data_IF_479679729511
#
_entry.id   IF_479679729511
#
_cell.length_a   1.000
_cell.length_b   1.000
_cell.length_c   1.000
_cell.angle_alpha   90.00
_cell.angle_beta   90.00
_cell.angle_gamma   90.00
#
_symmetry.space_group_name_H-M   'P 1'
#
loop_
_entity.id
_entity.type
_entity.pdbx_description
1 polymer ?
#
# COMPACT_ATOMS: atom_id res chain seq x y z
N UNK A 1 -32.99 31.52 -17.83
CA UNK A 1 -32.83 32.28 -16.80
C UNK A 1 -33.12 34.08 -16.87
N UNK A 2 -33.00 35.00 -18.15
CA UNK A 2 -32.83 36.03 -17.87
C UNK A 2 -34.37 36.32 -18.20
N UNK A 3 -35.36 35.35 -18.43
CA UNK A 3 -36.90 35.60 -18.58
C UNK A 3 -37.56 35.61 -16.94
N UNK A 4 -36.75 34.78 -16.14
CA UNK A 4 -37.25 34.28 -14.85
C UNK A 4 -36.82 35.15 -13.91
N UNK A 5 -35.80 35.67 -14.34
CA UNK A 5 -35.10 36.93 -13.09
C UNK A 5 -36.30 38.01 -12.95
N UNK A 6 -36.76 38.33 -14.25
CA UNK A 6 -37.64 39.62 -14.61
C UNK A 6 -38.94 39.58 -13.83
N UNK A 7 -39.44 37.68 -13.49
CA UNK A 7 -41.12 37.49 -13.04
C UNK A 7 -40.46 37.76 -11.43
N UNK A 8 -40.98 38.19 -10.69
CA UNK A 8 -40.38 38.83 -9.28
C UNK A 8 -41.51 38.16 -8.68
N UNK A 9 -42.76 38.00 -9.07
CA UNK A 9 -43.89 37.46 -8.32
C UNK A 9 -44.16 35.71 -8.85
N UNK A 10 -44.74 35.14 -8.22
CA UNK A 10 -45.00 33.47 -8.36
C UNK A 10 -46.30 33.59 -9.48
N UNK A 11 -47.30 34.37 -9.33
CA UNK A 11 -48.54 34.49 -10.42
C UNK A 11 -47.68 34.70 -12.20
N UNK A 12 -46.46 35.43 -12.22
CA UNK A 12 -45.92 35.94 -13.25
C UNK A 12 -44.74 34.82 -13.72
N UNK A 13 -44.73 33.92 -12.89
CA UNK A 13 -44.08 33.05 -13.25
C UNK A 13 -45.33 31.96 -14.10
N UNK A 14 -45.77 31.78 -13.28
CA UNK A 14 -46.88 30.34 -14.09
C UNK A 14 -47.23 31.21 -15.31
N UNK A 15 -47.89 32.11 -15.58
CA UNK A 15 -47.83 33.19 -16.70
C UNK A 15 -46.97 32.71 -18.23
N UNK A 16 -45.77 32.57 -17.80
CA UNK A 16 -45.07 32.20 -19.03
C UNK A 16 -45.56 31.00 -20.19
N UNK A 17 -45.70 31.52 -21.05
CA UNK A 17 -46.27 30.26 -22.27
C UNK A 17 -45.69 29.08 -21.95
N UNK A 18 -46.08 27.91 -21.63
CA UNK A 18 -45.70 26.40 -22.04
C UNK A 18 -44.46 25.78 -20.96
N UNK A 19 -44.72 26.89 -20.21
CA UNK A 19 -43.63 26.47 -18.56
C UNK A 19 -44.15 25.26 -17.96
N UNK A 20 -45.82 24.90 -18.07
CA UNK A 20 -45.87 24.03 -17.28
C UNK A 20 -45.67 22.78 -18.13
N UNK A 21 -45.19 22.64 -19.31
CA UNK A 21 -45.09 21.61 -20.75
C UNK A 21 -43.36 21.05 -20.63
N UNK A 22 -42.74 22.72 -20.31
CA UNK A 22 -41.13 22.90 -21.00
C UNK A 22 -40.65 21.85 -19.54
N UNK A 23 -41.23 22.86 -18.46
CA UNK A 23 -40.52 22.14 -17.02
C UNK A 23 -40.54 20.71 -16.80
N UNK A 24 -41.64 19.97 -16.97
CA UNK A 24 -41.42 18.25 -16.68
C UNK A 24 -40.64 17.47 -17.91
N UNK A 25 -39.89 18.09 -19.44
CA UNK A 25 -40.14 17.96 -20.15
C UNK A 25 -38.46 17.87 -20.24
N UNK A 26 -37.93 19.29 -19.85
CA UNK A 26 -36.63 19.76 -18.77
C UNK A 26 -36.13 18.84 -18.05
N UNK A 27 -37.28 18.40 -17.00
CA UNK A 27 -36.74 17.41 -15.93
C UNK A 27 -36.91 15.88 -16.45
N UNK A 28 -37.48 15.16 -17.44
CA UNK A 28 -37.04 14.00 -18.00
C UNK A 28 -36.41 13.94 -18.88
N UNK A 29 -34.96 15.12 -19.55
CA UNK A 29 -34.53 15.34 -20.17
C UNK A 29 -33.10 14.95 -18.85
N UNK A 30 -33.42 15.49 -17.96
CA UNK A 30 -32.24 15.69 -17.30
C UNK A 30 -32.13 14.21 -16.19
N UNK A 31 -33.11 13.86 -16.36
CA UNK A 31 -33.08 12.27 -15.83
C UNK A 31 -32.49 11.38 -16.83
N UNK A 32 -32.87 11.48 -17.83
CA UNK A 32 -31.82 10.79 -18.80
C UNK A 32 -30.30 11.03 -19.05
N UNK A 33 -30.09 12.22 -19.23
CA UNK A 33 -28.98 12.61 -19.21
C UNK A 33 -27.74 12.31 -18.09
N UNK A 34 -28.56 11.96 -16.30
CA UNK A 34 -28.22 11.96 -15.38
C UNK A 34 -28.19 10.01 -15.02
N UNK A 35 -28.79 9.56 -15.62
CA UNK A 35 -28.66 7.80 -15.58
C UNK A 35 -27.90 7.42 -16.58
N UNK A 36 -27.56 8.10 -18.38
CA UNK A 36 -26.49 8.17 -19.17
C UNK A 36 -25.03 8.58 -18.42
N UNK A 37 -24.94 9.17 -17.45
CA UNK A 37 -24.03 9.65 -16.87
C UNK A 37 -23.42 8.30 -15.48
N UNK A 38 -24.46 8.70 -14.96
CA UNK A 38 -24.04 6.91 -13.89
C UNK A 38 -23.64 5.93 -14.72
N UNK A 39 -24.18 5.17 -15.55
CA UNK A 39 -23.59 4.16 -16.62
C UNK A 39 -22.35 3.99 -17.01
N UNK A 40 -22.43 5.81 -17.54
CA UNK A 40 -20.80 5.47 -17.93
C UNK A 40 -19.81 5.61 -16.66
N UNK A 41 -20.06 6.44 -15.22
CA UNK A 41 -18.88 6.69 -14.43
C UNK A 41 -18.86 5.20 -13.91
N UNK A 42 -19.91 4.10 -13.75
CA UNK A 42 -20.30 2.59 -13.57
C UNK A 42 -19.27 1.97 -14.07
N UNK A 43 -19.08 2.23 -15.96
CA UNK A 43 -18.35 1.65 -16.44
C UNK A 43 -16.78 1.57 -16.75
N UNK A 44 -17.03 3.06 -16.17
CA UNK A 44 -14.96 3.86 -15.75
C UNK A 44 -14.76 3.04 -14.34
N UNK A 45 -15.58 2.97 -13.20
CA UNK A 45 -15.00 2.26 -12.53
C UNK A 45 -15.05 0.60 -12.51
N UNK A 46 -15.81 0.03 -13.47
CA UNK A 46 -15.80 -1.39 -13.23
C UNK A 46 -13.97 -1.54 -14.32
N UNK A 47 -13.70 -0.71 -15.30
CA UNK A 47 -12.57 -0.60 -15.92
C UNK A 47 -11.45 -0.28 -15.25
N UNK A 48 -11.26 0.61 -13.90
CA UNK A 48 -10.56 0.84 -13.18
C UNK A 48 -11.16 0.63 -11.54
N UNK A 49 -10.79 -0.39 -10.90
CA UNK A 49 -11.66 -1.05 -9.58
C UNK A 49 -11.03 0.32 -8.65
N UNK A 50 -10.27 1.20 -8.30
CA UNK A 50 -9.64 2.21 -7.28
C UNK A 50 -10.45 3.30 -7.61
N UNK A 51 -11.39 3.64 -8.97
CA UNK A 51 -12.56 4.42 -8.98
C UNK A 51 -13.11 4.59 -7.98
N UNK A 52 -13.52 3.34 -7.20
CA UNK A 52 -14.52 3.19 -6.14
C UNK A 52 -14.17 3.68 -4.89
N UNK A 53 -13.02 4.26 -5.43
CA UNK A 53 -12.44 5.24 -3.34
C UNK A 53 -12.83 6.57 -4.31
N UNK A 54 -13.16 7.20 -5.39
CA UNK A 54 -13.50 8.30 -5.48
C UNK A 54 -14.87 8.62 -5.97
N UNK A 55 -15.69 9.87 -5.18
CA UNK A 55 -16.87 10.17 -5.97
C UNK A 55 -17.24 11.02 -7.12
N UNK A 56 -17.95 10.51 -7.28
CA UNK A 56 -18.72 11.13 -8.93
C UNK A 56 -17.75 12.31 -9.20
N UNK A 57 -17.93 13.38 -8.45
CA UNK A 57 -16.80 14.55 -9.16
C UNK A 57 -15.44 14.45 -9.09
N UNK A 58 -14.58 13.74 -8.00
CA UNK A 58 -13.75 13.73 -8.09
C UNK A 58 -13.42 12.30 -9.33
N UNK A 59 -14.07 11.83 -9.54
CA UNK A 59 -13.77 10.72 -11.32
C UNK A 59 -14.46 11.61 -11.99
N UNK A 60 -15.17 12.35 -12.00
CA UNK A 60 -15.60 13.79 -13.28
C UNK A 60 -14.09 14.34 -13.74
N UNK A 61 -13.85 14.93 -12.82
CA UNK A 61 -13.05 16.23 -12.48
C UNK A 61 -11.31 15.31 -13.51
N UNK A 62 -11.37 13.88 -12.62
CA UNK A 62 -10.02 13.33 -13.39
C UNK A 62 -10.54 13.12 -14.95
N UNK A 63 -11.03 12.32 -15.32
CA UNK A 63 -11.95 11.83 -16.27
C UNK A 63 -11.68 13.14 -17.46
N UNK A 64 -11.74 14.59 -16.99
CA UNK A 64 -12.35 15.41 -17.57
C UNK A 64 -11.03 16.10 -17.76
N UNK A 65 -10.27 15.99 -17.07
CA UNK A 65 -8.77 16.59 -16.92
C UNK A 65 -7.27 15.58 -17.42
N UNK A 66 -7.99 14.50 -17.95
CA UNK A 66 -6.50 13.33 -17.29
C UNK A 66 -5.23 13.72 -18.14
N UNK A 67 -5.39 15.08 -18.74
CA UNK A 67 -3.69 15.54 -19.25
C UNK A 67 -3.54 16.72 -17.99
N UNK A 68 -4.01 17.30 -17.69
CA UNK A 68 -3.62 17.98 -16.49
C UNK A 68 -3.12 17.56 -15.44
N UNK A 69 -1.38 17.69 -14.92
CA UNK A 69 -0.73 17.02 -14.27
C UNK A 69 -1.17 17.47 -12.86
N UNK A 70 -1.38 19.19 -12.58
CA UNK A 70 -1.59 19.33 -10.99
C UNK A 70 -3.12 18.17 -10.38
N UNK A 71 -4.58 18.14 -11.51
CA UNK A 71 -5.67 17.28 -11.22
C UNK A 71 -5.08 15.97 -10.80
N UNK A 72 -4.05 15.10 -11.93
CA UNK A 72 -4.11 14.06 -11.52
C UNK A 72 -3.02 13.95 -10.69
N UNK A 73 -2.43 14.34 -9.80
CA UNK A 73 -1.68 14.71 -8.95
C UNK A 73 -2.38 15.05 -7.79
N UNK A 74 -3.89 15.37 -7.66
CA UNK A 74 -4.38 15.55 -6.62
C UNK A 74 -5.20 14.22 -6.32
N UNK A 75 -5.70 13.11 -7.50
CA UNK A 75 -6.72 12.39 -7.01
C UNK A 75 -5.85 11.36 -7.12
N UNK A 76 -4.57 11.10 -6.91
CA UNK A 76 -3.33 9.62 -7.05
C UNK A 76 -3.19 9.80 -5.49
N UNK A 77 -2.80 10.73 -5.23
CA UNK A 77 -3.30 10.48 -3.43
C UNK A 77 -4.33 9.43 -3.01
N UNK A 78 -5.64 10.09 -3.64
CA UNK A 78 -6.79 9.09 -3.00
C UNK A 78 -6.69 7.53 -3.62
N UNK A 79 -6.38 7.78 -4.68
CA UNK A 79 -6.01 6.16 -5.55
C UNK A 79 -4.93 5.34 -5.02
N UNK A 80 -3.77 5.76 -4.32
CA UNK A 80 -2.60 4.81 -3.93
C UNK A 80 -2.23 5.53 -2.65
N UNK A 81 -1.84 4.76 -2.08
CA UNK A 81 -1.56 4.59 -0.12
C UNK A 81 -0.60 5.24 -0.35
N UNK A 82 0.42 4.46 -1.06
CA UNK A 82 1.94 5.66 -0.45
C UNK A 82 2.49 6.43 -1.64
N UNK A 83 1.92 6.42 -2.96
CA UNK A 83 1.85 7.56 -3.76
C UNK A 83 1.52 9.17 -3.11
N UNK A 84 2.30 9.68 -2.85
CA UNK A 84 1.89 11.02 -2.50
C UNK A 84 2.21 11.79 -3.42
N UNK A 85 3.30 11.72 -4.45
CA UNK A 85 3.32 12.39 -5.61
C UNK A 85 4.38 11.48 -6.91
N UNK A 86 3.93 12.52 -8.05
CA UNK A 86 4.73 11.60 -8.96
C UNK A 86 5.98 12.50 -9.65
N UNK A 87 6.43 11.87 -10.25
CA UNK A 87 7.42 13.09 -11.01
C UNK A 87 7.59 12.65 -12.48
N UNK A 88 6.92 13.69 -13.31
CA UNK A 88 6.42 13.61 -14.66
C UNK A 88 7.84 13.71 -15.60
N UNK A 89 7.86 13.37 -16.74
CA UNK A 89 9.12 13.85 -17.70
C UNK A 89 8.80 14.74 -18.25
N UNK A 90 9.59 14.78 -19.30
CA UNK A 90 9.30 16.31 -20.59
C UNK A 90 8.24 16.17 -21.09
N UNK A 91 7.11 17.95 -21.17
CA UNK A 91 5.97 17.44 -21.63
C UNK A 91 4.91 17.08 -20.83
N UNK A 92 5.43 16.68 -19.54
CA UNK A 92 4.04 15.81 -18.55
C UNK A 92 3.55 14.82 -19.42
N UNK A 93 4.06 14.06 -20.57
CA UNK A 93 3.55 12.86 -21.40
C UNK A 93 3.99 11.40 -20.40
N UNK A 94 4.48 11.63 -19.92
CA UNK A 94 5.45 10.58 -19.13
C UNK A 94 5.52 10.49 -17.33
N UNK A 95 5.20 9.50 -17.24
CA UNK A 95 5.57 9.27 -15.70
C UNK A 95 7.06 8.55 -15.62
N UNK A 96 7.20 9.36 -14.70
CA UNK A 96 9.49 8.39 -14.64
C UNK A 96 9.53 7.66 -13.05
N UNK A 97 8.89 8.53 -12.07
CA UNK A 97 8.94 7.84 -10.58
C UNK A 97 7.64 8.06 -9.79
N UNK A 98 7.77 7.58 -8.94
CA UNK A 98 6.91 7.38 -7.43
C UNK A 98 7.59 8.29 -6.62
N UNK A 99 6.49 8.74 -5.64
CA UNK A 99 7.36 9.63 -4.43
C UNK A 99 6.12 9.89 -3.42
N UNK A 100 6.74 9.17 -1.98
CA UNK A 100 6.11 8.60 -1.01
C UNK A 100 5.82 10.25 -0.43
N UNK A 101 5.02 10.59 0.66
CA UNK A 101 4.97 11.60 1.93
C UNK A 101 5.86 12.01 2.43
N UNK A 102 7.27 10.65 2.43
CA UNK A 102 8.49 11.03 2.99
C UNK A 102 9.42 11.82 2.21
N UNK A 103 9.04 11.85 1.31
CA UNK A 103 10.03 12.26 -0.11
C UNK A 103 10.95 11.36 -0.44
N UNK A 104 10.36 10.09 -0.33
CA UNK A 104 11.55 8.62 -0.78
C UNK A 104 10.47 8.58 -2.25
N UNK A 105 11.71 8.83 -3.01
CA UNK A 105 11.71 9.08 -4.15
C UNK A 105 12.26 7.27 -4.95
N UNK A 106 11.02 6.62 -5.61
CA UNK A 106 10.84 5.95 -6.47
C UNK A 106 11.44 5.86 -8.46
N UNK A 107 12.40 5.50 -8.78
CA UNK A 107 12.49 5.57 -10.52
C UNK A 107 12.09 3.98 -10.91
N UNK A 108 11.08 4.61 -12.10
CA UNK A 108 10.06 3.26 -12.49
C UNK A 108 11.47 2.41 -13.46
N UNK A 109 11.42 1.65 -13.72
CA UNK A 109 12.42 0.78 -14.86
C UNK A 109 11.96 1.42 -16.62
N UNK A 110 10.95 1.49 -16.69
CA UNK A 110 10.15 2.40 -17.68
C UNK A 110 9.33 3.04 -17.71
N UNK A 111 9.65 4.44 -17.88
CA UNK A 111 8.31 5.04 -17.65
C UNK A 111 7.16 4.96 -18.80
N UNK A 112 5.59 5.28 -17.66
CA UNK A 112 4.40 5.11 -17.95
C UNK A 112 4.08 6.58 -18.77
N UNK A 113 3.43 6.13 -19.97
CA UNK A 113 2.95 7.41 -20.66
C UNK A 113 1.55 7.44 -20.29
N UNK A 114 1.11 8.87 -20.39
CA UNK A 114 0.84 9.80 -20.04
C UNK A 114 -0.77 9.79 -21.26
N UNK A 115 -2.17 9.21 -21.33
CA UNK A 115 -2.43 9.24 -22.15
C UNK A 115 -4.55 9.37 -22.58
N UNK A 116 -4.92 10.06 -23.44
CA UNK A 116 -6.78 10.19 -22.80
C UNK A 116 -7.47 9.48 -22.04
N UNK A 117 -6.85 8.23 -22.34
CA UNK A 117 -7.31 7.05 -21.60
C UNK A 117 -6.97 6.70 -20.08
N UNK A 118 -7.41 7.30 -18.97
CA UNK A 118 -7.14 7.41 -17.76
C UNK A 118 -6.83 5.69 -17.26
N UNK A 119 -7.53 5.53 -17.74
CA UNK A 119 -8.05 3.34 -16.98
C UNK A 119 -6.76 3.09 -17.37
N UNK A 120 -6.20 3.26 -18.62
CA UNK A 120 -5.11 2.20 -19.00
C UNK A 120 -3.93 2.71 -18.97
N UNK A 121 -3.74 3.66 -18.39
CA UNK A 121 -2.13 4.35 -17.94
C UNK A 121 -2.02 4.18 -16.83
N UNK A 122 -3.26 4.05 -15.52
CA UNK A 122 -3.08 3.83 -14.77
C UNK A 122 -3.07 2.59 -14.02
N UNK A 123 -4.04 1.66 -15.03
CA UNK A 123 -3.01 0.19 -14.40
C UNK A 123 -1.76 -0.49 -15.60
N UNK A 124 -1.28 0.91 -15.91
CA UNK A 124 0.14 0.70 -16.95
C UNK A 124 0.90 1.16 -15.07
N UNK A 125 0.60 2.21 -14.09
CA UNK A 125 1.06 2.83 -13.20
C UNK A 125 1.16 1.80 -12.27
N UNK A 126 -0.15 0.94 -12.15
CA UNK A 126 0.05 -0.28 -11.19
C UNK A 126 1.09 -1.23 -11.49
N UNK A 127 1.03 -1.53 -12.21
CA UNK A 127 1.61 -3.14 -13.53
C UNK A 127 3.17 -2.09 -13.40
N UNK A 128 3.49 -1.52 -13.46
CA UNK A 128 4.87 -0.63 -13.26
C UNK A 128 5.37 -0.83 -12.12
N UNK A 129 4.23 -0.26 -11.36
CA UNK A 129 5.13 -0.15 -9.60
C UNK A 129 5.20 -1.49 -9.12
N UNK A 130 4.33 -2.58 -9.71
CA UNK A 130 4.66 -3.49 -9.47
C UNK A 130 6.06 -4.15 -9.50
N UNK A 131 6.52 -3.89 -10.75
CA UNK A 131 7.13 -4.58 -11.63
C UNK A 131 9.03 -3.92 -11.24
N UNK A 132 8.39 -2.79 -11.10
CA UNK A 132 9.78 -1.90 -10.27
C UNK A 132 9.55 -2.41 -8.77
N UNK A 133 8.94 -2.53 -7.69
CA UNK A 133 9.32 -3.08 -6.27
C UNK A 133 9.73 -4.55 -6.69
N UNK A 134 8.91 -5.31 -7.20
CA UNK A 134 9.29 -6.44 -7.93
C UNK A 134 11.18 -6.48 -8.34
N UNK A 135 11.56 -5.62 -9.28
CA UNK A 135 12.77 -5.68 -9.70
C UNK A 135 14.05 -4.95 -8.71
N UNK A 136 13.50 -4.39 -7.86
CA UNK A 136 14.04 -3.62 -6.55
C UNK A 136 14.51 -4.86 -5.39
N UNK A 137 13.48 -5.80 -5.64
CA UNK A 137 13.82 -6.77 -4.62
C UNK A 137 14.62 -7.67 -5.00
N UNK A 138 14.58 -8.49 -6.33
CA UNK A 138 15.40 -9.06 -6.91
C UNK A 138 17.18 -8.64 -7.13
N UNK A 139 17.59 -7.10 -7.69
CA UNK A 139 18.60 -6.70 -7.20
C UNK A 139 18.92 -6.62 -6.41
N UNK A 140 18.51 -6.26 -5.14
CA UNK A 140 19.20 -6.38 -3.67
C UNK A 140 19.49 -8.23 -3.32
N UNK A 141 18.18 -8.94 -3.70
CA UNK A 141 18.72 -10.37 -2.89
C UNK A 141 20.25 -11.04 -3.85
N UNK A 142 20.27 -10.32 -5.12
CA UNK A 142 21.37 -10.65 -5.82
C UNK A 142 22.89 -9.98 -5.51
N UNK A 143 22.40 -9.26 -4.55
CA UNK A 143 23.62 -8.25 -4.06
C UNK A 143 24.40 -7.47 -5.21
N UNK A 144 23.54 -6.74 -6.44
CA UNK A 144 24.08 -5.96 -7.23
C UNK A 144 24.32 -4.86 -7.23
N UNK A 145 23.60 -4.51 -5.72
CA UNK A 145 23.33 -2.87 -5.93
C UNK A 145 24.24 -2.45 -4.90
N UNK A 146 25.49 -1.29 -4.60
CA UNK A 146 26.10 -0.86 -3.94
C UNK A 146 25.24 0.34 -3.94
N UNK A 147 25.44 0.48 -2.23
CA UNK A 147 25.16 1.29 -1.42
C UNK A 147 23.17 1.50 -1.22
N UNK A 148 22.42 -0.31 -1.08
CA UNK A 148 21.54 -0.55 -1.25
C UNK A 148 20.56 0.50 -0.26
N UNK A 149 21.35 0.49 0.81
CA UNK A 149 20.28 1.57 1.70
C UNK A 149 19.48 3.16 1.60
N UNK A 150 20.35 3.68 0.70
CA UNK A 150 20.22 5.29 0.11
C UNK A 150 19.29 4.58 -1.09
N UNK A 151 19.52 3.60 -2.38
CA UNK A 151 18.65 3.44 -3.59
C UNK A 151 17.51 2.64 -3.58
N UNK A 152 17.14 1.64 -2.51
CA UNK A 152 16.33 0.89 -2.59
C UNK A 152 14.89 1.54 -2.03
N UNK A 153 14.07 1.52 -2.16
CA UNK A 153 12.89 1.40 -1.02
C UNK A 153 13.05 1.62 0.35
N UNK A 154 12.46 1.79 1.34
CA UNK A 154 12.33 1.81 2.48
C UNK A 154 11.30 0.07 2.78
N UNK A 155 10.39 0.13 2.13
CA UNK A 155 9.37 -1.08 1.77
C UNK A 155 10.34 -2.45 1.71
N UNK A 156 10.86 -2.30 0.13
CA UNK A 156 11.86 -3.40 -0.21
C UNK A 156 12.76 -4.08 0.95
N UNK A 157 13.44 -2.74 1.31
CA UNK A 157 14.79 -2.95 2.60
C UNK A 157 14.16 -4.05 4.00
N UNK A 158 12.98 -3.25 4.31
CA UNK A 158 12.35 -4.27 5.32
C UNK A 158 11.90 -5.64 4.85
N UNK A 159 11.20 -5.68 3.61
CA UNK A 159 10.77 -7.28 3.04
C UNK A 159 11.89 -7.92 2.62
N UNK A 160 12.88 -7.68 2.53
CA UNK A 160 14.85 -8.44 2.07
C UNK A 160 15.02 -9.25 3.47
N UNK A 161 14.77 -8.35 4.72
CA UNK A 161 15.23 -8.30 5.81
C UNK A 161 13.86 -9.56 6.70
N UNK A 162 12.99 -9.49 6.10
CA UNK A 162 11.85 -10.34 6.83
C UNK A 162 12.18 -11.45 6.33
N UNK A 163 12.36 -11.52 4.57
CA UNK A 163 12.51 -12.81 3.98
C UNK A 163 13.76 -13.54 4.64
N UNK A 164 14.87 -12.83 4.39
CA UNK A 164 16.39 -13.59 5.04
C UNK A 164 16.02 -13.87 6.71
N UNK A 165 15.35 -13.52 7.35
CA UNK A 165 15.05 -13.52 8.48
C UNK A 165 14.08 -14.67 8.64
N UNK A 166 13.20 -14.69 8.21
CA UNK A 166 12.69 -16.09 8.09
C UNK A 166 12.93 -17.28 7.39
N UNK A 167 14.07 -17.10 6.72
CA UNK A 167 14.80 -18.34 6.45
C UNK A 167 16.18 -18.44 6.73
N UNK A 168 16.59 -17.78 7.30
CA UNK A 168 17.43 -18.21 8.38
C UNK A 168 17.31 -19.15 9.98
N UNK A 169 15.99 -18.07 10.69
CA UNK A 169 15.28 -18.99 11.96
C UNK A 169 14.77 -20.59 11.04
N UNK A 170 14.23 -20.21 9.96
CA UNK A 170 13.81 -21.82 9.75
C UNK A 170 14.83 -23.25 9.49
N UNK A 171 15.65 -22.30 8.96
CA UNK A 171 17.77 -23.14 8.35
C UNK A 171 17.68 -23.49 10.10
N UNK A 172 17.94 -22.63 10.82
CA UNK A 172 18.23 -22.87 12.63
C UNK A 172 17.47 -23.77 13.11
N UNK A 173 16.29 -23.72 13.16
CA UNK A 173 15.16 -24.66 13.52
C UNK A 173 15.37 -25.99 12.91
N UNK A 174 15.53 -26.66 11.81
CA UNK A 174 15.92 -27.69 10.79
C UNK A 174 17.18 -28.05 11.30
N UNK A 175 18.14 -27.67 11.43
CA UNK A 175 19.65 -28.12 11.22
C UNK A 175 20.51 -27.85 12.67
N UNK A 176 20.15 -27.08 14.05
CA UNK A 176 20.70 -27.21 15.11
C UNK A 176 20.02 -26.48 16.77
N UNK A 177 19.07 -26.25 16.15
CA UNK A 177 17.89 -26.53 17.24
C UNK A 177 17.83 -25.07 18.02
N UNK A 178 17.89 -25.42 19.41
CA UNK A 178 18.15 -24.53 20.71
C UNK A 178 19.47 -23.44 20.17
N UNK A 179 20.81 -24.43 19.29
CA UNK A 179 22.24 -23.44 19.42
C UNK A 179 22.29 -23.02 18.20
N UNK A 180 21.65 -23.41 17.54
CA UNK A 180 21.63 -22.69 15.91
C UNK A 180 20.52 -21.42 15.99
N UNK A 181 19.54 -21.43 16.78
CA UNK A 181 18.64 -20.54 17.38
C UNK A 181 19.52 -19.28 18.00
N UNK A 182 20.17 -19.94 19.53
CA UNK A 182 20.73 -18.28 19.94
C UNK A 182 22.45 -18.16 19.40
N UNK A 183 22.82 -18.89 18.19
CA UNK A 183 23.71 -17.84 16.95
C UNK A 183 23.24 -17.54 16.38
N UNK A 184 21.62 -17.26 15.79
CA UNK A 184 20.69 -16.24 14.79
C UNK A 184 20.11 -15.29 16.16
N UNK A 185 20.21 -15.10 17.03
CA UNK A 185 19.79 -14.44 18.08
C UNK A 185 20.89 -13.45 18.12
N UNK A 186 22.07 -13.96 18.25
CA UNK A 186 23.41 -13.07 18.40
C UNK A 186 23.48 -12.13 17.21
N UNK A 187 23.61 -13.14 15.52
CA UNK A 187 23.80 -12.64 14.51
C UNK A 187 22.55 -11.31 14.58
N UNK A 188 21.36 -11.18 14.67
CA UNK A 188 20.44 -10.23 14.28
C UNK A 188 20.99 -9.50 15.82
N UNK A 189 21.09 -9.51 16.69
CA UNK A 189 21.02 -8.54 17.58
C UNK A 189 22.43 -7.46 17.15
N UNK A 190 23.83 -8.51 16.61
CA UNK A 190 24.69 -7.27 15.97
C UNK A 190 24.11 -6.70 15.27
N UNK A 191 23.52 -7.14 14.30
CA UNK A 191 22.84 -6.24 12.91
C UNK A 191 22.04 -5.39 13.41
N UNK A 192 21.28 -5.05 14.53
CA UNK A 192 20.59 -3.97 15.38
C UNK A 192 21.86 -3.41 15.63
N UNK A 193 22.70 -3.66 16.31
CA UNK A 193 23.61 -2.85 17.06
C UNK A 193 24.76 -2.30 16.02
N UNK A 194 24.83 -2.56 14.84
CA UNK A 194 25.79 -1.90 14.02
C UNK A 194 24.30 -0.53 13.03
N UNK A 195 22.99 -0.98 12.70
CA UNK A 195 22.00 -0.45 12.48
C UNK A 195 21.85 1.06 13.02
N UNK A 196 21.88 0.61 15.03
CA UNK A 196 21.66 1.65 15.74
C UNK A 196 23.06 2.57 16.27
N UNK A 197 24.16 2.30 15.39
CA UNK A 197 25.07 3.08 15.48
C UNK A 197 25.29 3.36 14.49
N UNK A 198 24.92 3.26 13.05
CA UNK A 198 24.87 4.27 11.90
C UNK A 198 24.46 5.96 11.77
N UNK A 199 25.18 6.82 11.49
CA UNK A 199 24.79 8.09 11.79
C UNK A 199 24.01 8.67 10.48
N UNK A 200 23.18 8.50 10.02
CA UNK A 200 22.24 9.07 9.48
C UNK A 200 21.64 10.64 9.54
N UNK A 201 22.06 11.46 10.76
CA UNK A 201 22.18 12.91 11.29
C UNK A 201 21.88 13.99 10.00
N UNK A 202 20.76 14.41 9.77
CA UNK A 202 20.69 15.60 8.90
C UNK A 202 20.18 15.01 7.51
N UNK A 203 19.98 13.43 7.39
CA UNK A 203 19.05 12.86 6.56
C UNK A 203 18.03 12.09 6.94
N UNK A 204 16.77 13.24 6.42
CA UNK A 204 15.49 12.58 7.42
C UNK A 204 14.89 11.23 6.85
N UNK A 205 14.87 10.76 5.44
CA UNK A 205 14.45 9.91 5.22
C UNK A 205 15.63 8.58 5.41
N UNK A 206 16.45 8.98 5.44
CA UNK A 206 17.84 7.48 5.70
C UNK A 206 17.67 7.39 7.60
N UNK A 207 16.97 8.02 8.12
CA UNK A 207 16.65 7.94 9.48
C UNK A 207 15.37 7.37 9.60
N UNK A 208 14.38 8.01 8.79
CA UNK A 208 12.98 7.04 8.46
C UNK A 208 13.65 5.33 8.13
N UNK A 209 13.90 5.17 6.83
CA UNK A 209 14.36 4.01 7.08
C UNK A 209 15.30 3.01 7.70
N UNK A 210 16.36 3.68 8.64
CA UNK A 210 16.91 3.43 10.18
C UNK A 210 15.84 2.88 10.99
N UNK A 211 14.82 3.90 11.38
CA UNK A 211 13.75 3.44 12.66
C UNK A 211 13.16 2.42 12.49
N UNK A 212 12.71 2.38 10.80
CA UNK A 212 11.57 1.02 10.25
C UNK A 212 12.41 -0.26 10.57
N UNK A 213 13.92 -0.49 10.19
CA UNK A 213 14.53 -1.72 10.27
C UNK A 213 14.89 -1.68 11.49
N UNK A 214 15.45 -0.77 12.10
CA UNK A 214 15.63 -1.13 13.65
C UNK A 214 14.24 -1.62 14.63
N UNK A 215 12.74 -1.07 14.52
CA UNK A 215 11.89 -1.89 14.73
C UNK A 215 11.96 -3.22 14.54
N UNK A 216 12.28 -3.91 13.29
CA UNK A 216 12.20 -4.78 12.75
C UNK A 216 12.95 -6.20 13.32
N UNK A 217 14.13 -5.27 13.56
CA UNK A 217 15.42 -5.84 14.39
C UNK A 217 14.81 -6.55 15.58
N UNK A 218 14.34 -5.33 16.29
CA UNK A 218 14.59 -5.89 17.47
C UNK A 218 13.39 -6.69 18.11
N UNK A 219 12.40 -7.00 17.04
CA UNK A 219 11.05 -7.64 16.81
C UNK A 219 12.08 -9.16 16.74
N UNK A 220 12.42 -9.39 15.66
CA UNK A 220 13.07 -10.85 15.45
C UNK A 220 14.58 -11.10 16.57
N UNK A 221 14.39 -10.44 17.18
CA UNK A 221 15.79 -10.74 18.40
C UNK A 221 14.61 -11.24 19.62
N UNK A 222 13.77 -10.32 19.72
CA UNK A 222 12.17 -10.87 20.50
C UNK A 222 11.77 -12.17 20.03
N UNK A 223 11.59 -12.85 18.75
CA UNK A 223 10.97 -13.58 18.51
C UNK A 223 11.75 -15.07 18.68
N UNK A 224 13.51 -14.67 18.47
CA UNK A 224 14.35 -15.53 18.68
C UNK A 224 14.09 -15.75 20.41
N UNK A 225 14.34 -14.85 21.29
CA UNK A 225 14.31 -15.18 22.59
C UNK A 225 13.11 -15.60 22.97
N UNK A 226 11.77 -15.95 22.25
CA UNK A 226 10.33 -16.63 22.16
C UNK A 226 11.02 -18.13 22.05
N UNK A 227 11.21 -18.61 20.86
CA UNK A 227 11.84 -19.68 20.37
C UNK A 227 12.93 -20.43 21.17
N UNK A 228 13.92 -19.93 21.96
CA UNK A 228 14.76 -20.17 23.31
C UNK A 228 13.92 -20.66 24.36
N UNK A 229 13.41 -19.47 24.58
CA UNK A 229 12.39 -19.76 25.93
C UNK A 229 11.35 -21.18 26.17
N UNK A 230 10.88 -21.12 24.41
CA UNK A 230 10.05 -22.17 24.07
C UNK A 230 11.03 -23.88 23.90
N UNK A 231 12.06 -23.53 23.86
CA UNK A 231 13.43 -24.69 23.34
C UNK A 231 12.19 -24.99 22.03
N UNK A 232 11.96 -24.50 21.07
CA UNK A 232 11.77 -24.59 19.66
C UNK A 232 12.51 -25.56 19.09
N UNK A 233 12.31 -26.75 18.40
CA UNK A 233 13.40 -27.94 17.90
C UNK A 233 12.36 -27.94 16.28
N UNK A 234 11.43 -27.55 15.81
CA UNK A 234 10.81 -27.64 14.60
C UNK A 234 9.85 -26.46 13.93
N UNK A 235 9.82 -25.86 13.02
CA UNK A 235 9.42 -24.72 12.12
C UNK A 235 7.52 -25.38 11.95
N UNK A 236 7.45 -26.81 12.51
CA UNK A 236 5.57 -27.22 12.38
C UNK A 236 5.28 -26.88 14.13
N UNK A 237 6.62 -25.68 15.31
CA UNK A 237 5.63 -25.95 16.41
C UNK A 237 4.69 -24.15 16.49
N UNK A 238 4.06 -24.01 17.50
CA UNK A 238 2.97 -23.14 17.38
C UNK A 238 3.93 -21.68 17.46
N UNK A 239 4.64 -21.67 18.47
CA UNK A 239 5.83 -20.74 18.62
C UNK A 239 6.14 -20.05 17.31
N UNK A 240 6.54 -21.20 16.26
CA UNK A 240 6.91 -20.46 15.03
C UNK A 240 6.14 -20.23 14.25
N UNK A 241 5.14 -21.00 14.42
CA UNK A 241 3.61 -20.82 13.05
C UNK A 241 2.55 -19.75 13.37
N UNK A 242 2.64 -18.88 14.85
CA UNK A 242 1.92 -18.30 15.08
C UNK A 242 2.95 -16.56 14.53
N UNK A 243 3.87 -16.34 14.06
CA UNK A 243 4.90 -15.46 13.54
C UNK A 243 4.14 -15.03 12.14
N UNK A 244 4.33 -14.11 12.04
CA UNK A 244 4.15 -12.96 10.73
C UNK A 244 5.79 -14.03 10.01
N UNK A 245 5.79 -14.90 8.82
CA UNK A 245 6.45 -15.41 8.29
C UNK A 245 6.68 -14.89 6.72
N UNK A 246 7.58 -14.83 6.27
CA UNK A 246 7.63 -14.44 4.82
C UNK A 246 8.87 -15.29 3.78
N UNK A 247 8.55 -15.71 2.71
CA UNK A 247 8.56 -16.47 1.81
C UNK A 247 9.04 -16.12 0.43
N UNK A 248 10.20 -15.74 0.32
CA UNK A 248 10.75 -15.49 -1.01
C UNK A 248 10.55 -16.74 -2.14
N UNK A 249 10.58 -16.23 -3.59
CA UNK A 249 11.32 -17.27 -4.42
C UNK A 249 10.00 -18.12 -4.47
N UNK A 250 8.79 -17.68 -4.55
CA UNK A 250 7.96 -18.20 -5.19
C UNK A 250 7.68 -19.29 -6.25
N UNK A 251 7.38 -20.36 -6.25
CA UNK A 251 7.16 -20.55 -8.31
C UNK A 251 6.58 -19.61 -9.08
N UNK A 252 6.10 -18.54 -9.03
CA UNK A 252 5.42 -17.60 -9.13
C UNK A 252 6.40 -16.26 -10.00
N UNK A 253 7.79 -16.39 -8.64
CA UNK A 253 8.63 -15.26 -8.58
C UNK A 253 8.32 -14.54 -7.47
N UNK A 254 6.67 -14.79 -6.67
CA UNK A 254 6.22 -13.69 -5.88
C UNK A 254 6.91 -14.19 -4.58
N UNK A 255 6.72 -13.05 -3.42
CA UNK A 255 6.70 -13.55 -2.09
C UNK A 255 5.36 -13.86 -1.38
N UNK A 256 5.53 -14.88 -0.84
CA UNK A 256 4.40 -15.18 0.53
C UNK A 256 4.47 -14.71 1.46
N UNK A 257 3.10 -14.51 2.26
CA UNK A 257 3.27 -14.37 3.64
C UNK A 257 2.22 -15.02 4.60
N UNK A 258 3.23 -15.43 5.70
CA UNK A 258 2.45 -16.62 5.68
C UNK A 258 2.13 -16.71 7.28
N UNK A 259 0.84 -16.69 7.83
CA UNK A 259 0.68 -16.63 9.45
C UNK A 259 -0.21 -17.88 10.13
N UNK A 260 0.20 -18.37 11.01
CA UNK A 260 -0.55 -20.04 11.07
C UNK A 260 -0.39 -20.76 9.96
N UNK A 261 -1.65 -21.53 10.01
CA UNK A 261 -2.45 -21.70 8.55
C UNK A 261 -2.56 -20.82 7.34
N UNK A 262 -2.60 -20.09 7.45
CA UNK A 262 -3.20 -18.50 6.61
C UNK A 262 -2.16 -18.39 5.40
N UNK A 263 -2.10 -18.15 4.47
CA UNK A 263 -1.16 -17.99 3.21
C UNK A 263 -1.44 -17.03 2.22
N UNK A 264 -1.27 -15.91 1.93
CA UNK A 264 -1.29 -14.51 1.14
C UNK A 264 -0.43 -14.20 0.55
N UNK A 265 -0.59 -13.78 -1.07
CA UNK A 265 0.63 -13.37 -1.72
C UNK A 265 0.40 -11.81 -1.28
N UNK A 266 2.08 -11.67 -1.58
CA UNK A 266 2.63 -9.78 -1.28
C UNK A 266 1.53 -9.22 -2.36
N UNK A 267 1.06 -8.10 -1.95
CA UNK A 267 0.43 -7.53 -3.38
C UNK A 267 1.18 -6.41 -3.81
N UNK A 268 2.62 -6.23 -3.14
CA UNK A 268 3.39 -5.01 -4.21
C UNK A 268 2.63 -3.47 -4.56
N UNK A 269 1.93 -3.40 -3.62
CA UNK A 269 1.24 -1.83 -3.39
C UNK A 269 2.28 -0.93 -3.14
N UNK A 270 2.66 0.18 -3.30
CA UNK A 270 3.89 0.99 -3.09
C UNK A 270 3.43 1.33 -1.34
N UNK A 271 3.90 1.48 -0.09
CA UNK A 271 3.41 2.45 0.92
C UNK A 271 4.50 3.12 1.24
N UNK A 272 5.42 3.33 0.47
CA UNK A 272 6.50 4.68 1.00
C UNK A 272 6.94 3.98 2.06
N UNK A 273 8.08 4.62 3.17
CA UNK A 273 8.00 4.73 4.45
C UNK A 273 7.09 4.71 5.42
N UNK A 274 5.73 3.60 5.51
CA UNK A 274 4.79 3.90 6.79
C UNK A 274 5.40 3.92 8.03
N UNK A 275 5.05 4.64 8.72
CA UNK A 275 5.16 4.18 10.29
C UNK A 275 4.81 2.60 10.45
N UNK A 276 5.80 2.09 10.86
CA UNK A 276 5.83 1.06 11.41
C UNK A 276 5.56 1.51 12.89
N UNK A 277 4.30 0.19 13.41
CA UNK A 277 4.41 0.08 15.18
C UNK A 277 5.31 -0.71 15.63
N UNK A 278 5.08 -0.39 17.06
CA UNK A 278 5.69 -1.36 17.61
C UNK A 278 5.12 -2.41 17.85
N UNK A 279 5.88 -3.73 17.61
CA UNK A 279 5.45 -5.22 17.76
C UNK A 279 5.48 -5.66 19.55
N UNK A 280 4.04 -5.56 20.01
CA UNK A 280 3.68 -6.31 20.92
C UNK A 280 2.72 -7.56 21.00
N UNK A 281 2.70 -8.15 22.18
CA UNK A 281 2.19 -9.46 22.07
C UNK A 281 0.23 -9.13 21.92
N UNK A 282 -0.06 -8.22 22.29
CA UNK A 282 -1.71 -7.98 21.60
C UNK A 282 -1.66 -7.55 19.83
N UNK A 283 -0.67 -6.49 19.11
CA UNK A 283 0.02 -6.98 18.14
C UNK A 283 -0.50 -8.16 17.36
N UNK A 284 0.58 -8.83 18.21
CA UNK A 284 0.48 -9.94 17.22
C UNK A 284 -0.84 -11.07 17.53
N UNK A 285 -1.53 -10.98 18.57
CA UNK A 285 -2.87 -12.02 18.24
C UNK A 285 -4.04 -11.01 17.32
N UNK A 286 -3.82 -9.55 17.07
CA UNK A 286 -4.52 -8.93 16.30
C UNK A 286 -4.11 -9.50 14.85
N UNK A 287 -2.90 -9.37 14.95
CA UNK A 287 -2.54 -10.26 13.65
C UNK A 287 -2.89 -11.45 13.31
N UNK A 288 -2.51 -12.13 14.03
CA UNK A 288 -3.40 -14.26 14.08
C UNK A 288 -4.83 -13.92 13.80
N UNK A 289 -5.49 -13.26 14.48
CA UNK A 289 -6.95 -13.13 14.27
C UNK A 289 -7.29 -12.74 12.79
N UNK A 290 -7.00 -11.58 12.42
CA UNK A 290 -6.86 -11.06 10.88
C UNK A 290 -6.55 -11.45 10.08
N UNK A 291 -5.71 -12.51 10.01
CA UNK A 291 -5.20 -13.52 8.71
C UNK A 291 -6.11 -14.64 8.72
N UNK A 292 -6.42 -15.03 10.25
CA UNK A 292 -7.23 -16.21 10.05
C UNK A 292 -8.57 -15.86 9.13
N UNK A 293 -8.78 -14.94 9.90
CA UNK A 293 -10.67 -14.05 9.54
C UNK A 293 -10.54 -13.98 7.56
N UNK A 294 -9.19 -13.92 7.22
CA UNK A 294 -9.32 -13.51 6.00
C UNK A 294 -8.82 -14.31 5.02
N UNK A 295 -8.30 -15.62 5.66
CA UNK A 295 -8.14 -17.20 4.79
C UNK A 295 -9.66 -17.80 4.82
N UNK A 296 -10.23 -17.47 5.91
CA UNK A 296 -11.60 -18.01 5.75
C UNK A 296 -12.93 -17.06 4.99
N UNK A 297 -12.18 -16.24 4.21
CA UNK A 297 -13.18 -15.24 3.57
C UNK A 297 -14.28 -14.10 4.14
N UNK A 298 -13.76 -13.83 6.00
CA UNK A 298 -14.42 -13.10 7.00
C UNK A 298 -13.45 -11.81 6.93
N UNK A 299 -14.53 -10.63 7.49
CA UNK A 299 -13.81 -9.35 7.67
C UNK A 299 -13.62 -9.57 9.61
N UNK A 300 -12.32 -8.31 9.41
CA UNK A 300 -11.90 -8.70 11.03
C UNK A 300 -12.25 -7.62 11.88
N UNK A 301 -12.82 -7.40 12.95
CA UNK A 301 -13.67 -6.05 13.77
C UNK A 301 -12.65 -6.33 14.76
N UNK A 302 -11.45 -5.10 15.18
CA UNK A 302 -11.04 -5.41 16.22
C UNK A 302 -11.75 -4.63 17.07
N UNK A 303 -11.98 -4.83 18.31
CA UNK A 303 -12.87 -4.03 19.14
C UNK A 303 -11.84 -3.83 20.56
N UNK A 304 -12.11 -2.55 20.62
CA UNK A 304 -11.30 -2.27 22.26
C UNK A 304 -11.79 -0.50 22.34
N UNK A 305 -10.77 0.07 23.60
CA UNK A 305 -11.08 1.53 23.82
C UNK A 305 -9.92 2.28 22.68
N UNK A 306 -10.62 3.91 22.14
CA UNK A 306 -9.85 4.71 21.91
C UNK A 306 -8.53 4.93 22.24
N UNK A 307 -7.59 4.80 21.20
CA UNK A 307 -6.17 4.59 21.43
C UNK A 307 -5.27 4.16 21.54
N UNK A 308 -6.24 2.16 21.59
CA UNK A 308 -5.60 1.28 21.72
C UNK A 308 -4.40 0.79 20.50
N UNK A 309 -4.55 1.41 19.35
CA UNK A 309 -3.87 0.80 18.16
C UNK A 309 -4.72 -0.03 16.94
N UNK A 310 -6.12 0.48 16.99
CA UNK A 310 -6.98 -0.76 16.34
C UNK A 310 -6.53 -0.64 14.79
N UNK A 311 -6.79 0.25 14.60
CA UNK A 311 -6.47 0.97 13.15
C UNK A 311 -5.73 1.29 12.93
N UNK A 312 -4.40 1.41 13.75
CA UNK A 312 -2.94 1.41 12.87
C UNK A 312 -2.20 0.19 13.51
N UNK A 313 -3.04 -0.95 13.74
CA UNK A 313 -2.37 -2.48 13.54
C UNK A 313 -2.82 -2.83 12.32
N UNK A 314 -4.40 -3.07 12.17
CA UNK A 314 -4.61 -3.05 10.48
C UNK A 314 -4.43 -2.60 9.41
N UNK A 315 -3.79 -1.38 9.46
CA UNK A 315 -2.96 -0.59 8.38
C UNK A 315 -1.37 -0.97 8.50
N UNK A 316 -0.83 -1.31 9.64
CA UNK A 316 0.88 -1.96 9.76
C UNK A 316 1.23 -3.31 9.18
N UNK A 317 -0.45 -4.58 9.27
CA UNK A 317 -0.50 -5.64 8.51
C UNK A 317 -0.87 -5.60 7.01
N UNK A 318 -1.56 -4.34 6.70
CA UNK A 318 -2.27 -4.95 5.29
C UNK A 318 -0.85 -3.86 4.57
#
# INVERSE_FOLDING_TARGET
>A
MGTIDMAKKVVAFADIPGIRDKLPQMAQQLDVCQRALSDFLEEKRSSFPRFYFLGDDDLLEILGQSKNPTVIQSHLKKLFAGIHKVKFGEGSRSIGAMQSMEQEVVEFDKAVGVTDQIENWLNDLNTCMTGTLTGQLARVQSGSVQGEFKVISSQILCLKEAISFTAAAESALKSGGAGAVKKLAGDVAGQLQRLAGSDYTGQTLLQLKKQALVLDFIHYVDVCQQLLAANCGSVTEWVWGRQLRYYGNQPDGGVAVAMAEASFQYSWEYQGNAPKLVYTPLTDKCYLTLTQGMALGYGGNPYGPAGTGKTETTKDLG
#
